data_IF_958967740221
#
_entry.id   IF_958967740221
#
_cell.length_a   1.000
_cell.length_b   1.000
_cell.length_c   1.000
_cell.angle_alpha   90.00
_cell.angle_beta   90.00
_cell.angle_gamma   90.00
#
_symmetry.space_group_name_H-M   'P 1'
#
loop_
_entity.id
_entity.type
_entity.pdbx_description
1 polymer ?
#
# COMPACT_ATOMS: atom_id res chain seq x y z
N UNK A 1 45.74 -34.95 1.65
CA UNK A 1 44.33 -35.21 2.37
C UNK A 1 44.29 -33.93 2.15
N UNK A 2 43.32 -32.98 1.39
CA UNK A 2 43.11 -31.89 0.91
C UNK A 2 41.27 -32.15 1.21
N UNK A 3 40.83 -31.33 2.36
CA UNK A 3 39.20 -31.15 2.84
C UNK A 3 38.42 -30.91 1.66
N UNK A 4 37.44 -31.47 1.27
CA UNK A 4 35.99 -31.08 0.64
C UNK A 4 35.38 -29.79 1.93
N UNK A 5 35.63 -28.41 1.06
CA UNK A 5 34.80 -27.73 1.25
C UNK A 5 33.31 -27.79 1.14
N UNK A 6 32.57 -26.95 2.18
CA UNK A 6 30.70 -27.19 1.65
C UNK A 6 30.50 -26.82 1.23
N UNK A 7 29.47 -27.69 0.14
CA UNK A 7 28.96 -26.48 -0.66
C UNK A 7 28.26 -25.37 -0.18
N UNK A 8 28.09 -24.27 -0.47
CA UNK A 8 27.13 -22.68 0.28
C UNK A 8 25.86 -23.09 0.11
N UNK A 9 24.62 -22.85 1.28
CA UNK A 9 23.51 -23.02 0.73
C UNK A 9 22.87 -21.68 0.00
N UNK A 10 22.29 -22.60 -0.56
CA UNK A 10 21.46 -21.60 -1.41
C UNK A 10 20.94 -20.20 -1.25
N UNK A 11 21.28 -18.91 -1.08
CA UNK A 11 20.41 -17.95 -0.61
C UNK A 11 19.72 -17.68 -1.14
N UNK A 12 18.55 -18.21 -0.89
CA UNK A 12 16.94 -17.92 -1.30
C UNK A 12 17.12 -16.26 -1.27
N UNK A 13 16.62 -15.53 -2.08
CA UNK A 13 16.25 -14.17 -2.29
C UNK A 13 15.87 -13.73 -1.16
N UNK A 14 16.34 -12.64 -0.69
CA UNK A 14 15.48 -11.99 0.79
C UNK A 14 14.27 -11.76 0.46
N UNK A 15 13.28 -12.05 1.39
CA UNK A 15 11.76 -11.46 1.03
C UNK A 15 12.17 -9.49 1.05
N UNK A 16 10.79 -9.25 0.20
CA UNK A 16 10.77 -7.98 -0.61
C UNK A 16 10.98 -6.83 0.51
N UNK A 17 10.06 -7.35 2.33
CA UNK A 17 10.43 -6.68 3.13
C UNK A 17 11.71 -7.08 4.06
N UNK A 18 12.81 -7.61 3.57
CA UNK A 18 14.49 -7.02 3.51
C UNK A 18 14.99 -5.90 2.90
N UNK A 19 14.71 -5.94 1.51
CA UNK A 19 14.76 -5.11 0.70
C UNK A 19 14.72 -3.34 0.90
N UNK A 20 15.59 -2.52 0.99
CA UNK A 20 14.93 -1.13 1.44
C UNK A 20 14.81 -0.98 2.31
N UNK A 21 15.55 -1.77 3.48
CA UNK A 21 15.20 -1.38 5.31
C UNK A 21 16.66 -0.49 5.35
N UNK A 22 17.75 -0.37 5.08
CA UNK A 22 18.39 0.38 5.14
C UNK A 22 18.65 2.08 4.57
N UNK A 23 17.65 1.86 3.36
CA UNK A 23 18.02 2.91 2.43
C UNK A 23 16.41 3.68 3.21
N UNK A 24 15.48 2.96 3.94
CA UNK A 24 14.12 3.77 4.54
C UNK A 24 14.90 4.32 5.53
N UNK A 25 15.47 3.59 6.54
CA UNK A 25 16.50 3.99 7.66
C UNK A 25 17.26 5.49 7.54
N UNK A 26 17.94 5.67 6.38
CA UNK A 26 18.57 6.94 5.85
C UNK A 26 17.44 8.35 5.61
N UNK A 27 16.31 7.43 5.14
CA UNK A 27 15.57 8.69 4.43
C UNK A 27 14.70 9.32 5.33
N UNK A 28 14.12 8.25 6.11
CA UNK A 28 12.92 8.94 7.57
C UNK A 28 13.21 10.13 7.77
N UNK A 29 14.37 10.09 8.38
CA UNK A 29 14.43 11.37 9.13
C UNK A 29 14.82 12.48 8.10
N UNK A 30 14.74 12.56 6.87
CA UNK A 30 14.73 13.28 5.88
C UNK A 30 13.61 14.39 5.42
N UNK A 31 12.17 12.78 5.63
CA UNK A 31 11.10 13.17 5.23
C UNK A 31 10.09 13.16 6.44
N UNK A 32 10.29 12.87 7.58
CA UNK A 32 9.45 12.81 8.69
C UNK A 32 8.59 11.74 8.19
N UNK A 33 8.86 10.91 7.67
CA UNK A 33 7.51 9.47 7.10
C UNK A 33 8.36 8.67 7.51
N UNK A 34 7.43 7.50 8.74
CA UNK A 34 7.76 6.33 9.16
C UNK A 34 8.43 5.61 8.19
N UNK A 35 9.70 5.32 8.79
CA UNK A 35 10.90 3.87 8.54
C UNK A 35 10.02 2.73 7.70
N UNK A 36 8.94 2.12 8.43
CA UNK A 36 8.38 1.05 8.38
C UNK A 36 7.19 1.30 6.61
N UNK A 37 6.50 2.48 6.47
CA UNK A 37 5.63 3.44 5.64
C UNK A 37 6.78 3.56 4.65
N UNK A 38 8.34 4.01 4.22
CA UNK A 38 9.30 3.86 3.42
C UNK A 38 9.32 2.70 2.84
N UNK A 39 9.30 1.78 3.99
CA UNK A 39 9.74 0.49 3.07
C UNK A 39 8.50 0.19 2.57
N UNK A 40 7.47 -0.01 2.94
CA UNK A 40 5.77 -0.46 1.79
C UNK A 40 6.67 0.43 0.62
N UNK A 41 6.03 1.34 0.87
CA UNK A 41 6.41 1.80 -0.58
C UNK A 41 7.32 2.03 -1.19
N UNK A 42 8.59 1.26 -0.81
CA UNK A 42 10.20 1.51 -1.68
C UNK A 42 9.89 -0.01 -2.89
N UNK A 43 8.85 -0.92 -1.56
CA UNK A 43 8.88 -2.27 -2.06
C UNK A 43 7.33 -2.25 -3.18
N UNK A 44 6.62 -1.07 -3.24
CA UNK A 44 5.68 -1.43 -4.17
C UNK A 44 5.78 -0.35 -5.03
N UNK A 45 6.56 0.41 -4.92
CA UNK A 45 7.47 1.09 -6.01
C UNK A 45 8.36 -0.01 -7.20
N UNK A 46 9.25 -1.09 -6.60
CA UNK A 46 9.88 -1.78 -7.07
C UNK A 46 9.92 -2.77 -7.46
N UNK A 47 8.62 -3.41 -7.19
CA UNK A 47 7.63 -4.49 -8.01
C UNK A 47 6.96 -3.75 -9.14
N UNK A 48 6.21 -2.98 -9.11
CA UNK A 48 5.22 -2.06 -10.42
C UNK A 48 6.36 -1.78 -11.63
N UNK A 49 7.96 -1.19 -11.21
CA UNK A 49 8.66 -1.38 -12.08
C UNK A 49 9.40 -2.50 -12.63
N UNK A 50 8.99 -3.37 -11.99
CA UNK A 50 9.54 -4.58 -12.67
C UNK A 50 8.54 -5.56 -13.14
N UNK A 51 7.19 -5.26 -13.01
CA UNK A 51 6.04 -5.60 -13.65
C UNK A 51 5.43 -4.85 -14.39
N UNK A 52 4.80 -3.40 -14.59
CA UNK A 52 4.59 -2.55 -14.78
C UNK A 52 5.45 -1.76 -15.36
N UNK A 53 6.71 -1.31 -15.81
CA UNK A 53 7.51 -0.30 -16.20
C UNK A 53 7.28 1.09 -16.66
N UNK A 54 6.16 0.71 -17.25
CA UNK A 54 5.71 1.99 -18.48
C UNK A 54 4.67 2.69 -17.44
N UNK A 55 4.29 2.60 -16.54
CA UNK A 55 3.65 3.02 -15.60
C UNK A 55 4.06 4.20 -14.69
N UNK A 56 5.60 3.95 -14.63
CA UNK A 56 6.65 5.27 -13.84
C UNK A 56 5.83 5.55 -12.85
N UNK A 57 4.97 4.81 -11.54
CA UNK A 57 4.59 5.01 -10.51
C UNK A 57 6.06 5.32 -9.61
N UNK A 58 5.95 6.17 -8.20
CA UNK A 58 6.97 6.32 -7.24
C UNK A 58 6.01 6.29 -5.88
N UNK A 59 7.13 6.11 -5.52
CA UNK A 59 7.33 5.70 -3.78
C UNK A 59 6.54 7.21 -3.07
N UNK A 60 7.06 8.47 -3.95
CA UNK A 60 6.48 9.85 -3.10
C UNK A 60 5.13 9.79 -3.34
N UNK A 61 4.41 9.18 -4.60
CA UNK A 61 3.49 9.46 -4.96
C UNK A 61 2.46 8.52 -4.02
N UNK A 62 2.84 7.41 -3.61
CA UNK A 62 2.07 6.35 -2.82
C UNK A 62 2.65 7.30 -1.38
N UNK A 63 3.50 7.74 -1.33
CA UNK A 63 3.78 8.39 0.58
C UNK A 63 2.83 9.76 0.49
N UNK A 64 2.73 10.23 -0.55
CA UNK A 64 1.64 11.73 -0.75
C UNK A 64 0.53 10.99 -0.54
N UNK A 65 -0.11 10.02 -1.21
CA UNK A 65 -1.61 9.42 -0.60
C UNK A 65 -1.53 9.14 0.99
N UNK A 66 -1.01 8.21 1.01
CA UNK A 66 -1.03 7.67 2.76
C UNK A 66 -0.80 8.92 3.44
N UNK A 67 0.07 9.61 3.19
CA UNK A 67 -0.23 11.12 3.80
C UNK A 67 -1.16 11.58 4.37
N UNK A 68 -2.06 12.15 3.00
CA UNK A 68 -3.26 12.52 3.40
C UNK A 68 -4.83 11.43 4.11
N UNK A 69 -4.42 10.00 3.49
CA UNK A 69 -5.52 9.65 3.62
C UNK A 69 -5.28 8.99 5.42
N UNK A 70 -4.32 8.56 5.80
CA UNK A 70 -3.88 8.19 7.05
C UNK A 70 -2.58 8.31 7.99
N UNK A 71 -1.93 9.90 7.52
CA UNK A 71 -0.90 9.72 8.03
C UNK A 71 0.42 9.04 8.25
N UNK A 72 0.50 7.91 6.75
CA UNK A 72 1.12 6.88 6.83
C UNK A 72 1.02 5.79 7.82
N UNK A 73 -0.50 5.28 7.61
CA UNK A 73 -0.55 4.43 8.61
C UNK A 73 -0.96 4.67 10.19
N UNK A 74 -1.01 5.98 10.39
CA UNK A 74 -1.30 6.38 11.98
C UNK A 74 0.20 7.20 12.65
N UNK A 75 1.68 6.79 11.22
CA UNK A 75 2.72 6.67 12.36
C UNK A 75 3.32 5.87 13.24
N UNK A 76 2.40 5.01 13.66
CA UNK A 76 3.00 3.88 14.67
C UNK A 76 2.55 2.47 13.81
N UNK A 77 3.30 1.70 12.72
CA UNK A 77 3.22 0.89 12.32
C UNK A 77 3.87 -0.42 13.25
N UNK A 78 3.51 -1.48 12.97
CA UNK A 78 4.26 -2.80 14.03
C UNK A 78 5.51 -3.35 12.75
N UNK A 79 6.37 -4.17 13.10
CA UNK A 79 7.51 -4.62 12.03
C UNK A 79 6.87 -4.87 11.41
N UNK A 80 4.98 -6.01 11.51
CA UNK A 80 4.34 -6.25 10.53
C UNK A 80 3.53 -5.65 9.88
N UNK A 81 3.69 -4.24 9.45
CA UNK A 81 3.47 -3.21 8.42
C UNK A 81 1.94 -2.92 9.20
N UNK A 82 1.64 -3.27 10.22
CA UNK A 82 0.34 -3.16 10.68
C UNK A 82 0.30 -2.06 11.73
N UNK A 83 -1.17 -1.08 11.46
CA UNK A 83 -1.30 -0.45 12.84
C UNK A 83 -1.75 -1.11 14.14
N UNK A 84 -1.49 -0.54 14.88
CA UNK A 84 -1.97 -1.21 16.36
C UNK A 84 -3.29 -1.36 16.73
N UNK A 85 -4.11 -0.56 16.18
CA UNK A 85 -5.52 -0.34 16.04
C UNK A 85 -5.78 -0.08 14.82
N UNK A 86 -6.88 -0.86 14.23
CA UNK A 86 -7.62 -0.47 12.81
C UNK A 86 -7.82 0.53 12.62
N UNK A 87 -7.72 1.01 11.11
CA UNK A 87 -7.75 2.56 11.01
C UNK A 87 -8.63 1.90 9.86
N UNK A 88 -9.84 2.64 10.27
CA UNK A 88 -11.41 2.61 9.61
C UNK A 88 -11.69 4.43 9.65
N UNK A 89 -12.62 4.49 8.52
CA UNK A 89 -13.20 5.84 8.41
C UNK A 89 -14.73 6.15 8.61
N UNK A 90 -14.90 7.08 8.56
CA UNK A 90 -16.56 7.78 8.86
C UNK A 90 -17.21 6.50 7.77
N UNK A 91 -18.40 6.14 8.62
CA UNK A 91 -19.62 5.90 7.68
C UNK A 91 -19.72 6.47 6.06
N UNK A 92 -20.00 5.77 5.28
CA UNK A 92 -20.33 6.68 3.67
C UNK A 92 -21.84 6.76 4.01
N UNK A 93 -22.69 7.74 4.42
CA UNK A 93 -23.86 7.60 4.29
C UNK A 93 -24.39 8.57 3.60
N UNK A 94 -23.96 9.90 3.17
CA UNK A 94 -24.50 10.36 2.36
C UNK A 94 -23.90 12.41 3.28
N UNK A 95 -24.20 11.93 4.03
CA UNK A 95 -24.04 13.32 5.09
C UNK A 95 -23.46 14.09 4.18
N UNK A 96 -23.51 15.43 4.95
CA UNK A 96 -22.42 16.67 4.02
C UNK A 96 -21.07 16.56 3.50
N UNK A 97 -20.73 16.68 2.71
CA UNK A 97 -19.64 16.46 2.15
C UNK A 97 -18.89 15.18 2.52
N UNK A 98 -19.36 13.87 2.66
CA UNK A 98 -19.48 12.19 2.60
C UNK A 98 -19.90 11.66 1.11
N UNK A 99 -19.63 10.82 0.64
CA UNK A 99 -19.98 9.71 -0.25
C UNK A 99 -21.44 8.69 0.37
N UNK A 100 -22.12 8.78 -0.62
CA UNK A 100 -23.52 7.60 -0.11
C UNK A 100 -22.73 6.45 -0.64
N UNK A 101 -22.44 5.66 0.05
CA UNK A 101 -21.92 3.92 -0.47
C UNK A 101 -22.26 2.67 0.37
N UNK A 102 -23.49 1.97 0.39
CA UNK A 102 -23.89 1.32 0.83
C UNK A 102 -22.81 -0.01 1.17
N UNK A 103 -22.92 -1.39 2.17
CA UNK A 103 -22.38 -2.19 2.40
C UNK A 103 -22.19 -3.14 0.88
N UNK A 104 -20.76 -3.33 0.98
CA UNK A 104 -20.36 -4.29 -0.42
C UNK A 104 -19.52 -5.50 0.25
N UNK A 105 -19.52 -5.45 1.52
CA UNK A 105 -18.98 -6.90 1.68
C UNK A 105 -19.33 -7.19 3.16
N UNK A 106 -20.53 -7.13 3.65
CA UNK A 106 -21.32 -8.04 4.48
C UNK A 106 -20.47 -7.38 6.26
N UNK A 107 -19.58 -6.64 6.04
CA UNK A 107 -19.06 -5.61 7.16
C UNK A 107 -17.78 -6.41 7.36
N UNK A 108 -17.37 -7.07 6.36
CA UNK A 108 -15.86 -7.72 6.29
C UNK A 108 -14.80 -7.46 6.90
N UNK A 109 -14.59 -6.08 5.76
CA UNK A 109 -13.66 -5.08 6.32
C UNK A 109 -13.58 -3.67 7.50
N UNK A 110 -14.74 -3.48 7.24
CA UNK A 110 -14.84 -2.44 8.53
C UNK A 110 -16.13 -2.38 9.76
N UNK A 111 -16.60 -3.88 9.42
CA UNK A 111 -17.31 -4.02 10.55
C UNK A 111 -19.05 -3.52 10.85
N UNK A 112 -19.27 -2.61 9.37
CA UNK A 112 -20.39 -2.14 9.40
C UNK A 112 -21.39 -2.59 8.38
N UNK A 113 -22.79 -3.30 8.24
CA UNK A 113 -23.15 -4.06 7.73
C UNK A 113 -24.51 -3.12 7.03
N UNK A 114 -24.18 -1.50 7.04
CA UNK A 114 -24.93 -0.71 6.34
C UNK A 114 -24.52 0.55 5.40
N UNK A 115 -23.56 0.67 5.87
CA UNK A 115 -22.56 1.64 4.97
C UNK A 115 -20.91 1.62 5.32
N UNK A 116 -20.77 1.02 3.83
CA UNK A 116 -18.81 0.85 3.73
C UNK A 116 -18.20 2.12 4.46
N UNK A 117 -17.18 1.79 4.65
CA UNK A 117 -15.83 2.47 5.48
C UNK A 117 -14.81 2.50 4.67
N UNK A 118 -14.38 3.93 4.63
CA UNK A 118 -12.69 3.29 4.23
C UNK A 118 -11.75 2.83 5.19
N UNK A 119 -11.08 1.60 4.78
CA UNK A 119 -10.13 0.69 5.36
C UNK A 119 -8.79 1.07 5.39
N UNK A 120 -7.99 1.45 5.98
CA UNK A 120 -6.36 0.93 6.49
C UNK A 120 -5.75 2.00 5.81
N UNK A 121 -4.17 1.99 6.02
CA UNK A 121 -3.46 3.43 5.51
C UNK A 121 -4.05 3.95 4.67
N UNK A 122 -4.12 3.33 2.77
CA UNK A 122 -4.63 3.87 1.81
C UNK A 122 -6.10 4.32 1.72
N UNK A 123 -6.99 3.83 2.60
CA UNK A 123 -8.57 4.37 3.04
C UNK A 123 -9.11 3.87 1.77
N UNK A 124 -9.10 2.46 1.37
CA UNK A 124 -9.46 2.15 0.33
C UNK A 124 -11.21 1.59 1.04
N UNK A 125 -12.23 2.32 -0.15
CA UNK A 125 -13.27 1.65 0.13
C UNK A 125 -13.68 -0.09 -0.33
N UNK A 126 -14.52 -0.88 0.67
CA UNK A 126 -14.44 -2.10 0.65
C UNK A 126 -14.37 -2.74 -0.46
N UNK A 127 -15.03 -2.79 -1.64
CA UNK A 127 -15.64 -2.76 -3.06
C UNK A 127 -14.00 -2.47 -3.97
N UNK A 128 -13.62 -1.59 -3.63
CA UNK A 128 -12.25 -1.32 -4.27
C UNK A 128 -10.97 -1.96 -3.37
N UNK A 129 -10.85 -2.44 -2.35
CA UNK A 129 -9.85 -3.41 -2.15
C UNK A 129 -10.17 -4.78 -2.92
N UNK A 130 -11.45 -5.06 -2.40
CA UNK A 130 -11.23 -6.70 -2.99
C UNK A 130 -11.37 -6.72 -4.49
N UNK A 131 -11.58 -5.99 -5.65
CA UNK A 131 -10.66 -5.49 -7.07
C UNK A 131 -9.49 -5.50 -7.03
N UNK A 132 -8.57 -5.02 -5.94
CA UNK A 132 -7.12 -4.51 -6.32
C UNK A 132 -6.24 -5.19 -5.17
N UNK A 133 -7.09 -5.78 -3.84
CA UNK A 133 -6.22 -6.55 -3.07
C UNK A 133 -5.10 -7.36 -2.95
N UNK A 134 -3.88 -7.17 -2.90
CA UNK A 134 -2.60 -7.57 -3.33
C UNK A 134 -1.87 -8.20 -1.93
N UNK A 135 -1.47 -9.12 -2.16
CA UNK A 135 -0.24 -9.67 -0.92
C UNK A 135 0.62 -9.18 -1.53
N UNK A 136 1.68 -8.13 -0.81
CA UNK A 136 2.89 -7.13 -0.84
C UNK A 136 3.85 -7.41 -0.30
N UNK A 137 3.68 -8.29 1.16
CA UNK A 137 5.00 -8.95 2.01
C UNK A 137 4.92 -10.71 1.27
N UNK A 138 3.82 -11.00 1.13
CA UNK A 138 4.27 -12.49 0.64
C UNK A 138 3.95 -13.09 1.67
N UNK A 139 3.23 -13.03 2.67
CA UNK A 139 2.57 -13.60 3.99
C UNK A 139 1.55 -14.66 3.40
N UNK A 140 0.85 -14.61 2.21
CA UNK A 140 -0.09 -15.73 1.96
C UNK A 140 -1.48 -14.82 2.45
N UNK A 141 -1.40 -13.65 2.49
CA UNK A 141 -2.68 -13.41 3.06
C UNK A 141 -2.60 -11.27 2.67
N UNK A 142 -3.82 -11.17 1.94
CA UNK A 142 -4.06 -9.72 1.17
C UNK A 142 -5.02 -8.93 2.61
N UNK A 143 -4.47 -7.96 3.49
CA UNK A 143 -5.43 -7.51 4.43
C UNK A 143 -5.28 -5.83 4.09
N UNK A 144 -5.90 -4.99 4.15
CA UNK A 144 -6.07 -4.14 4.41
C UNK A 144 -5.39 -3.24 5.16
N UNK A 145 -4.82 -3.60 6.39
CA UNK A 145 -4.37 -2.79 7.21
C UNK A 145 -3.11 -2.88 7.28
N UNK A 146 -2.60 -3.75 6.52
CA UNK A 146 -1.31 -4.36 6.13
C UNK A 146 -0.66 -2.75 5.34
N UNK A 147 0.26 -2.21 5.61
CA UNK A 147 1.01 -1.04 5.13
C UNK A 147 1.34 -1.76 3.64
N UNK A 148 2.15 -2.91 3.59
CA UNK A 148 2.74 -3.64 2.27
C UNK A 148 2.26 -4.04 1.25
N UNK A 149 0.51 -4.86 1.42
CA UNK A 149 -0.43 -4.90 0.97
C UNK A 149 -1.44 -3.95 0.03
N UNK A 150 -1.79 -2.58 1.22
CA UNK A 150 -1.69 -1.92 0.92
C UNK A 150 -1.16 -0.69 0.01
N UNK A 151 -0.17 -0.75 -0.02
CA UNK A 151 0.89 0.16 -1.12
C UNK A 151 1.14 -0.48 -2.28
N UNK A 152 0.60 -2.22 -2.39
CA UNK A 152 0.86 -2.79 -3.62
C UNK A 152 -0.37 -2.29 -4.14
N UNK A 153 -1.57 -2.77 -3.87
CA UNK A 153 -2.98 -2.80 -4.15
C UNK A 153 -3.48 -1.22 -4.71
N UNK A 154 -2.96 0.19 -3.72
CA UNK A 154 -2.97 1.51 -4.46
C UNK A 154 -2.18 1.41 -5.44
N UNK A 155 -0.96 1.20 -5.61
CA UNK A 155 0.11 1.17 -7.46
C UNK A 155 -0.42 0.54 -8.03
N UNK A 156 -0.86 -0.67 -8.00
CA UNK A 156 -1.74 -1.51 -9.07
C UNK A 156 -2.82 -0.73 -9.52
N UNK A 157 -3.55 0.08 -8.63
CA UNK A 157 -4.87 0.64 -8.92
C UNK A 157 -4.46 1.95 -9.89
N UNK A 158 -3.05 2.78 -9.22
CA UNK A 158 -3.43 4.20 -9.88
C UNK A 158 -2.75 3.68 -11.67
N UNK A 159 -1.71 2.56 -11.32
CA UNK A 159 -1.34 1.71 -13.01
C UNK A 159 -2.10 0.93 -13.83
N UNK A 160 -3.29 1.08 -13.21
CA UNK A 160 -4.52 0.58 -13.89
C UNK A 160 -4.78 1.26 -15.57
N UNK A 161 -5.20 1.05 -16.35
CA UNK A 161 -5.53 0.86 -17.47
C UNK A 161 -4.35 1.54 -18.71
N UNK A 162 -3.12 0.51 -18.29
CA UNK A 162 -2.62 1.13 -18.89
C UNK A 162 -1.57 2.93 -19.07
N UNK A 163 -1.91 3.17 -17.45
CA UNK A 163 -1.67 4.91 -17.26
C UNK A 163 0.08 4.94 -17.46
N UNK A 164 0.70 6.10 -17.51
CA UNK A 164 1.65 6.12 -17.57
C UNK A 164 1.68 7.97 -16.62
N UNK A 165 2.26 7.45 -15.20
CA UNK A 165 2.22 8.66 -14.15
C UNK A 165 3.98 9.74 -14.32
N UNK A 166 4.35 9.59 -15.03
CA UNK A 166 5.93 10.54 -15.35
C UNK A 166 5.25 11.63 -15.33
N UNK A 167 4.28 12.10 -16.18
CA UNK A 167 4.28 13.17 -16.51
C UNK A 167 2.83 13.64 -16.07
N UNK A 168 2.59 14.76 -15.49
CA UNK A 168 1.30 15.92 -14.69
C UNK A 168 0.60 15.27 -15.48
N UNK A 169 -0.42 15.11 -16.36
CA UNK A 169 -1.48 15.05 -16.65
C UNK A 169 -2.18 13.49 -16.69
N UNK A 170 -0.97 12.43 -16.77
CA UNK A 170 -1.09 11.06 -16.64
C UNK A 170 -1.08 11.22 -15.02
N UNK A 171 -0.48 11.22 -13.82
CA UNK A 171 -0.07 11.83 -12.60
C UNK A 171 -1.61 11.90 -12.44
N UNK A 172 -1.73 12.90 -12.69
CA UNK A 172 -3.29 13.83 -11.88
C UNK A 172 -4.45 13.18 -12.35
N UNK A 173 -4.73 12.53 -13.73
CA UNK A 173 -5.63 11.81 -14.04
C UNK A 173 -5.83 10.39 -12.81
N UNK A 174 -4.36 9.61 -12.72
CA UNK A 174 -4.42 8.37 -11.81
C UNK A 174 -4.82 9.19 -10.01
N UNK A 175 -4.31 10.23 -9.88
CA UNK A 175 -5.04 11.01 -8.49
C UNK A 175 -6.27 10.95 -8.47
N UNK A 176 -7.10 11.72 -9.37
CA UNK A 176 -8.48 11.61 -9.45
C UNK A 176 -9.13 10.56 -9.66
N UNK A 177 -8.58 9.26 -10.08
CA UNK A 177 -9.52 8.38 -10.20
C UNK A 177 -9.29 7.37 -9.09
N UNK A 178 -8.21 7.76 -8.11
CA UNK A 178 -7.75 6.97 -6.99
C UNK A 178 -8.94 7.94 -5.73
N UNK A 179 -9.31 8.93 -5.59
CA UNK A 179 -10.44 10.03 -4.63
C UNK A 179 -11.69 9.70 -5.16
N UNK A 180 -11.79 8.92 -6.81
CA UNK A 180 -13.38 8.36 -6.68
C UNK A 180 -13.25 6.96 -6.71
N UNK A 181 -12.22 6.48 -6.36
CA UNK A 181 -12.41 4.73 -6.01
C UNK A 181 -13.31 4.63 -4.50
#
# INVERSE_FOLDING_TARGET
AAADAPLEPDLAPAAPQVAFSAWAARVAPLTGIPQRALQAYANAHAAMAATQPECQITWVTLAGIARVESNHGGGRLGPDGRPPTPIIGVPLNGAPGVRLIADTDGGMLDGDKVWDRAVGPFQFIPSTWWAWRSDGDGDGVAEPQDIDDAAIAAARYLCADGRNLSGGDGWLRAILSYNSS
#
